data_IF_385753663167
#
_entry.id   IF_385753663167
#
_cell.length_a   1.000
_cell.length_b   1.000
_cell.length_c   1.000
_cell.angle_alpha   90.00
_cell.angle_beta   90.00
_cell.angle_gamma   90.00
#
_symmetry.space_group_name_H-M   'P 1'
#
loop_
_entity.id
_entity.type
_entity.pdbx_description
1 polymer ?
#
# COMPACT_ATOMS: atom_id res chain seq x y z
N UNK A 1 30.10 -29.72 20.43
CA UNK A 1 30.50 -29.04 19.05
C UNK A 1 31.21 -27.16 18.93
N UNK A 2 30.72 -26.63 19.36
CA UNK A 2 30.77 -25.57 19.78
C UNK A 2 32.50 -25.54 20.90
N UNK A 3 32.23 -26.29 21.84
CA UNK A 3 33.74 -26.41 22.87
C UNK A 3 34.90 -26.63 21.79
N UNK A 4 34.79 -27.87 21.16
CA UNK A 4 35.97 -28.39 20.05
C UNK A 4 36.49 -27.28 18.81
N UNK A 5 35.44 -26.67 18.33
CA UNK A 5 35.65 -25.89 17.44
C UNK A 5 35.71 -24.61 17.77
N UNK A 6 35.46 -23.94 18.63
CA UNK A 6 35.60 -22.33 19.13
C UNK A 6 36.27 -22.20 19.85
N UNK A 7 36.48 -23.11 20.99
CA UNK A 7 37.55 -22.92 22.03
C UNK A 7 39.37 -23.25 22.10
N UNK A 8 39.31 -24.69 21.13
CA UNK A 8 40.23 -25.48 20.88
C UNK A 8 40.24 -25.20 19.54
N UNK A 9 39.99 -25.25 18.45
CA UNK A 9 40.27 -24.58 17.10
C UNK A 9 40.43 -23.56 16.87
N UNK A 10 39.92 -22.38 17.85
CA UNK A 10 39.81 -20.94 17.65
C UNK A 10 38.97 -20.28 16.24
N UNK A 11 38.07 -21.42 15.79
CA UNK A 11 36.98 -21.04 15.24
C UNK A 11 35.97 -20.25 15.21
N UNK A 12 35.80 -18.98 14.40
CA UNK A 12 35.21 -17.47 14.56
C UNK A 12 33.79 -18.22 14.47
N UNK A 13 33.21 -17.16 15.11
CA UNK A 13 31.32 -17.40 15.03
C UNK A 13 30.67 -17.58 13.79
N UNK A 14 31.60 -16.69 13.03
CA UNK A 14 30.67 -16.19 11.56
C UNK A 14 31.19 -17.43 10.55
N UNK A 15 32.54 -17.56 11.29
CA UNK A 15 32.82 -19.69 10.33
C UNK A 15 31.84 -20.41 9.90
N UNK A 16 31.08 -20.34 10.84
CA UNK A 16 29.54 -21.37 11.01
C UNK A 16 28.22 -20.53 10.98
N UNK A 17 28.54 -19.55 11.56
CA UNK A 17 27.04 -18.38 11.71
C UNK A 17 27.05 -17.52 10.33
N UNK A 18 26.50 -17.68 9.17
CA UNK A 18 26.30 -16.26 8.14
C UNK A 18 25.22 -15.61 8.66
N UNK A 19 25.23 -14.19 8.97
CA UNK A 19 25.12 -13.21 9.54
C UNK A 19 23.72 -12.67 8.74
N UNK A 20 22.49 -12.87 9.08
CA UNK A 20 21.64 -12.59 7.87
C UNK A 20 22.03 -11.28 7.39
N UNK A 21 22.29 -11.04 5.89
CA UNK A 21 22.57 -10.20 5.13
C UNK A 21 21.24 -9.58 4.65
N UNK A 22 20.99 -8.30 4.82
CA UNK A 22 20.51 -7.76 4.19
C UNK A 22 21.23 -7.46 2.93
N UNK A 23 20.93 -8.10 1.96
CA UNK A 23 21.26 -7.68 0.74
C UNK A 23 20.27 -7.04 -0.28
N UNK A 24 20.66 -5.95 -0.71
CA UNK A 24 19.93 -5.64 -1.87
C UNK A 24 19.31 -5.93 -3.11
N UNK A 25 18.16 -7.22 -2.87
CA UNK A 25 17.75 -7.59 -3.89
C UNK A 25 16.27 -6.88 -4.27
N UNK A 26 16.02 -7.24 -5.60
CA UNK A 26 14.83 -6.94 -6.02
C UNK A 26 14.41 -8.05 -5.11
N UNK A 27 13.33 -8.01 -3.77
CA UNK A 27 12.98 -8.61 -3.36
C UNK A 27 11.15 -8.56 -3.62
N UNK A 28 10.51 -8.35 -4.51
CA UNK A 28 9.41 -7.87 -4.96
C UNK A 28 9.45 -8.95 -5.73
N UNK A 29 10.45 -9.30 -7.01
CA UNK A 29 10.86 -10.62 -7.85
C UNK A 29 10.66 -11.77 -8.16
N UNK A 30 11.54 -11.89 -6.59
CA UNK A 30 11.55 -13.53 -6.14
C UNK A 30 9.97 -14.17 -5.53
N UNK A 31 9.03 -13.28 -5.42
CA UNK A 31 7.64 -13.75 -5.29
C UNK A 31 6.64 -13.62 -6.48
N UNK A 32 7.12 -13.57 -7.15
CA UNK A 32 6.58 -13.38 -8.58
C UNK A 32 6.26 -14.25 -9.58
N UNK A 33 7.12 -15.36 -9.70
CA UNK A 33 7.39 -16.41 -10.39
C UNK A 33 6.56 -17.52 -10.80
N UNK A 34 5.38 -17.79 -10.59
CA UNK A 34 3.89 -18.49 -10.74
C UNK A 34 2.67 -17.85 -10.85
N UNK A 35 2.33 -16.86 -10.81
CA UNK A 35 1.40 -15.95 -11.23
C UNK A 35 1.57 -14.97 -12.21
N UNK A 36 2.53 -14.38 -12.58
CA UNK A 36 2.63 -13.66 -13.13
C UNK A 36 2.45 -13.68 -14.97
N UNK A 37 2.25 -14.76 -15.40
CA UNK A 37 1.68 -15.36 -16.84
C UNK A 37 0.71 -14.80 -17.39
N UNK A 38 -0.78 -14.58 -15.63
CA UNK A 38 -1.41 -13.92 -16.12
C UNK A 38 -1.97 -12.43 -15.73
N UNK A 39 -1.18 -12.55 -14.20
CA UNK A 39 -1.13 -11.26 -13.77
C UNK A 39 0.10 -10.57 -13.13
N UNK A 40 1.00 -10.52 -14.57
CA UNK A 40 2.22 -9.91 -14.21
C UNK A 40 2.45 -9.30 -12.93
N UNK A 41 1.55 -8.54 -12.31
CA UNK A 41 1.57 -7.69 -11.34
C UNK A 41 0.81 -7.73 -10.14
N UNK A 42 0.52 -9.01 -9.82
CA UNK A 42 -0.61 -9.44 -8.26
C UNK A 42 0.13 -8.13 -7.18
N UNK A 43 1.20 -7.58 -7.14
CA UNK A 43 1.46 -7.05 -5.73
C UNK A 43 1.96 -5.57 -6.10
N UNK A 44 2.02 -5.10 -7.13
CA UNK A 44 1.84 -3.74 -7.56
C UNK A 44 1.38 -2.94 -7.10
N UNK A 45 0.36 -2.29 -6.16
CA UNK A 45 0.06 -1.32 -5.29
C UNK A 45 0.82 -1.54 -4.01
N UNK A 46 0.84 -2.77 -3.28
CA UNK A 46 1.53 -3.18 -2.04
C UNK A 46 2.73 -2.54 -2.45
N UNK A 47 3.53 -3.00 -3.30
CA UNK A 47 4.89 -2.84 -3.92
C UNK A 47 5.11 -1.32 -3.77
N UNK A 48 3.91 -0.50 -4.69
CA UNK A 48 4.30 0.92 -4.65
C UNK A 48 3.88 1.38 -3.33
N UNK A 49 3.35 1.49 -2.88
CA UNK A 49 2.93 2.01 -1.05
C UNK A 49 4.01 1.53 -0.27
N UNK A 50 4.81 0.47 -0.29
CA UNK A 50 6.75 0.36 -0.06
C UNK A 50 7.24 1.32 -0.21
N UNK A 51 7.33 1.47 -1.51
CA UNK A 51 8.26 2.56 -1.80
C UNK A 51 8.05 3.91 -1.96
N UNK A 52 6.93 4.45 -2.02
CA UNK A 52 6.18 5.61 -1.44
C UNK A 52 6.36 6.61 -2.70
N UNK A 53 6.00 6.43 -3.90
CA UNK A 53 6.65 7.35 -5.07
C UNK A 53 6.19 8.59 -5.00
N UNK A 54 7.20 9.39 -5.52
CA UNK A 54 6.16 10.77 -5.81
C UNK A 54 5.24 10.63 -6.58
N UNK A 55 3.93 11.47 -6.83
CA UNK A 55 2.67 11.79 -7.48
C UNK A 55 2.25 13.00 -7.97
N UNK A 56 1.55 13.21 -8.42
CA UNK A 56 1.18 15.06 -8.48
C UNK A 56 0.09 14.97 -7.66
N UNK A 57 0.42 15.86 -6.39
CA UNK A 57 0.11 16.13 -5.48
C UNK A 57 0.74 15.58 -3.96
N UNK A 58 1.30 14.50 -4.10
CA UNK A 58 1.82 13.43 -3.38
C UNK A 58 3.26 13.54 -3.53
N UNK A 59 4.28 14.44 -2.28
CA UNK A 59 5.40 13.90 -1.96
C UNK A 59 6.32 12.15 -2.01
N UNK A 60 7.17 12.08 -2.35
CA UNK A 60 7.83 10.89 -2.03
C UNK A 60 8.35 10.75 -0.79
N UNK A 61 7.39 9.74 -0.11
CA UNK A 61 7.75 9.12 1.02
C UNK A 61 7.48 7.87 1.10
N UNK A 62 8.99 7.03 1.41
CA UNK A 62 9.40 5.59 1.60
C UNK A 62 8.60 4.91 2.83
N UNK A 63 7.82 3.75 3.17
CA UNK A 63 7.78 3.15 4.56
C UNK A 63 8.56 2.96 5.41
N UNK A 64 8.73 3.39 6.51
CA UNK A 64 9.08 3.22 7.78
C UNK A 64 10.15 2.06 7.34
N UNK A 65 9.98 0.66 7.15
CA UNK A 65 10.26 -0.44 6.95
C UNK A 65 11.26 -0.53 4.99
N UNK A 66 11.01 0.46 4.76
CA UNK A 66 11.75 -0.10 3.57
C UNK A 66 13.50 0.07 3.26
N UNK A 67 13.72 0.66 4.40
CA UNK A 67 15.38 0.70 4.05
C UNK A 67 15.58 -0.48 4.73
N UNK A 68 15.15 -1.43 5.86
CA UNK A 68 15.77 -2.29 6.52
C UNK A 68 15.40 -3.73 5.99
N UNK A 69 14.70 -3.46 4.33
CA UNK A 69 14.95 -4.53 3.23
C UNK A 69 14.21 -5.88 3.92
N UNK A 70 13.22 -5.96 4.91
CA UNK A 70 12.58 -6.82 5.12
C UNK A 70 11.63 -7.13 4.36
N UNK A 71 11.94 -8.54 3.19
CA UNK A 71 11.07 -8.80 2.19
C UNK A 71 9.38 -8.69 2.76
N UNK A 72 8.42 -9.72 1.92
CA UNK A 72 7.13 -10.06 2.63
C UNK A 72 6.87 -10.70 3.27
N UNK A 73 7.84 -11.97 3.22
CA UNK A 73 7.49 -12.86 3.83
C UNK A 73 7.98 -12.77 5.81
N UNK A 74 8.68 -11.67 5.75
CA UNK A 74 8.99 -10.95 7.04
C UNK A 74 7.34 -10.60 8.15
N UNK A 75 6.75 -10.03 7.33
CA UNK A 75 5.30 -10.24 7.94
C UNK A 75 4.13 -10.96 7.58
N UNK A 76 4.05 -11.46 5.96
CA UNK A 76 3.09 -12.06 5.45
C UNK A 76 3.63 -13.59 5.92
N UNK A 77 3.35 -14.35 6.69
CA UNK A 77 3.48 -15.84 7.63
C UNK A 77 2.18 -16.40 7.62
N UNK A 78 1.32 -15.53 7.91
CA UNK A 78 0.12 -16.38 8.30
C UNK A 78 -1.08 -17.13 6.67
N UNK A 79 -1.00 -18.85 7.34
CA UNK A 79 -1.65 -19.03 5.79
C UNK A 79 -3.24 -18.64 5.70
N UNK A 80 -4.28 -17.83 4.84
CA UNK A 80 -5.55 -17.25 5.08
C UNK A 80 -5.98 -18.48 3.49
N UNK A 81 -7.13 -19.10 3.72
CA UNK A 81 -8.03 -20.08 2.87
C UNK A 81 -9.01 -18.59 2.14
N UNK A 82 -8.60 -18.74 0.76
CA UNK A 82 -9.42 -17.97 -0.27
C UNK A 82 -10.17 -18.14 -0.71
N UNK A 83 -11.39 -18.75 -0.66
CA UNK A 83 -11.95 -20.06 -1.70
C UNK A 83 -11.28 -20.84 -2.72
N UNK A 84 -11.03 -22.14 -1.30
CA UNK A 84 -9.78 -22.64 -2.54
C UNK A 84 -8.19 -22.05 -3.08
N UNK A 85 -8.01 -20.92 -2.81
CA UNK A 85 -6.77 -20.49 -2.78
C UNK A 85 -6.32 -19.98 -1.58
N UNK A 86 -5.20 -20.71 -1.30
CA UNK A 86 -4.19 -20.37 -0.08
C UNK A 86 -3.44 -19.35 -0.25
N UNK A 87 -3.43 -18.16 0.30
CA UNK A 87 -2.47 -16.91 0.66
C UNK A 87 -2.05 -16.56 1.53
N UNK A 88 -1.36 -15.84 1.63
CA UNK A 88 -0.02 -16.07 2.87
C UNK A 88 -1.08 -14.36 3.56
N UNK A 89 -1.02 -13.94 4.78
CA UNK A 89 -1.54 -12.89 5.37
C UNK A 89 -0.56 -12.27 6.01
N UNK A 90 -0.74 -10.33 6.42
CA UNK A 90 0.07 -9.99 7.15
C UNK A 90 -0.56 -10.50 8.81
N UNK A 91 0.45 -10.64 9.90
CA UNK A 91 0.17 -10.72 10.97
C UNK A 91 0.39 -9.99 11.95
N UNK A 92 -0.32 -9.00 12.73
CA UNK A 92 0.51 -8.11 13.73
C UNK A 92 1.39 -8.65 14.80
N UNK A 93 1.56 -9.71 15.30
CA UNK A 93 2.06 -10.35 15.94
C UNK A 93 3.73 -10.37 15.35
N UNK A 94 3.67 -10.28 14.34
CA UNK A 94 5.57 -10.85 13.57
C UNK A 94 5.93 -9.49 13.33
N UNK A 95 5.57 -8.74 13.90
CA UNK A 95 6.06 -6.94 14.43
C UNK A 95 6.18 -6.93 15.74
N UNK A 96 5.87 -8.11 16.63
CA UNK A 96 6.86 -8.10 18.21
C UNK A 96 7.71 -9.00 18.09
N UNK A 97 7.94 -9.11 17.13
CA UNK A 97 9.41 -10.71 16.64
C UNK A 97 10.52 -9.54 17.02
N UNK A 98 10.25 -8.08 16.24
CA UNK A 98 11.44 -7.08 16.40
C UNK A 98 11.23 -5.77 17.04
N UNK A 99 9.79 -5.50 17.31
CA UNK A 99 9.18 -4.33 18.06
C UNK A 99 8.92 -4.77 19.42
N UNK A 100 8.24 -3.57 19.96
CA UNK A 100 8.14 -3.89 21.56
C UNK A 100 6.30 -4.12 21.18
N UNK A 101 5.52 -4.49 22.34
CA UNK A 101 4.24 -5.67 22.35
C UNK A 101 3.48 -3.82 22.23
N UNK A 102 3.62 -2.74 22.06
CA UNK A 102 2.83 -1.64 21.87
C UNK A 102 2.62 -1.09 20.69
N UNK A 103 3.67 -2.25 19.41
CA UNK A 103 3.01 -2.12 18.02
C UNK A 103 2.34 -2.58 17.65
N UNK A 104 1.26 -3.79 18.04
CA UNK A 104 0.58 -4.49 18.34
C UNK A 104 -0.99 -3.64 17.94
N UNK A 105 -1.14 -2.40 19.21
CA UNK A 105 -2.23 -1.79 18.86
C UNK A 105 -1.67 -0.61 17.96
N UNK A 106 -0.72 -0.11 18.03
CA UNK A 106 -0.28 0.49 16.79
C UNK A 106 -0.74 0.42 14.91
N UNK A 107 -0.46 -1.27 14.69
CA UNK A 107 -0.81 -1.44 13.75
C UNK A 107 -2.64 -1.35 13.87
N UNK A 108 -3.15 -2.32 15.07
CA UNK A 108 -4.52 -1.98 14.30
C UNK A 108 -5.65 -0.50 14.58
N UNK A 109 -4.78 0.29 15.01
CA UNK A 109 -5.08 1.94 14.81
C UNK A 109 -4.43 2.50 13.86
N UNK A 110 -3.48 1.96 12.81
CA UNK A 110 -3.26 2.47 11.48
C UNK A 110 -4.41 1.64 10.74
N UNK A 111 -5.07 0.72 10.59
CA UNK A 111 -6.34 -0.07 10.08
C UNK A 111 -7.15 0.94 9.71
N UNK A 112 -7.72 1.37 11.39
CA UNK A 112 -8.99 1.74 11.38
C UNK A 112 -8.44 3.37 10.72
N UNK A 113 -7.57 4.30 11.09
CA UNK A 113 -7.10 5.54 10.93
C UNK A 113 -7.38 5.42 8.64
N UNK A 114 -7.22 4.50 8.27
CA UNK A 114 -6.93 3.91 6.93
C UNK A 114 -8.48 3.71 6.48
N UNK A 115 -8.84 2.86 7.31
CA UNK A 115 -10.32 2.45 6.77
C UNK A 115 -11.13 3.76 6.68
N UNK A 116 -11.30 4.40 7.50
CA UNK A 116 -11.84 5.86 8.14
C UNK A 116 -11.67 7.02 6.86
N UNK A 117 -10.29 6.47 6.46
CA UNK A 117 -9.35 7.71 4.96
C UNK A 117 -10.54 7.28 3.94
N UNK A 118 -10.58 5.68 3.81
CA UNK A 118 -11.19 5.05 2.52
C UNK A 118 -12.53 5.38 2.78
N UNK A 119 -13.36 5.18 3.43
CA UNK A 119 -14.96 5.62 3.61
C UNK A 119 -15.04 7.04 2.87
N UNK A 120 -14.20 8.10 3.66
CA UNK A 120 -14.35 9.32 3.22
C UNK A 120 -13.95 9.57 1.89
N UNK A 121 -13.07 9.01 1.21
CA UNK A 121 -12.72 8.88 0.05
C UNK A 121 -13.95 8.35 -1.32
N UNK A 122 -14.39 6.89 -0.68
CA UNK A 122 -15.55 6.46 -1.35
C UNK A 122 -17.26 7.40 -1.15
N UNK A 123 -17.50 8.43 0.11
CA UNK A 123 -18.41 8.84 -0.02
C UNK A 123 -17.82 10.07 -1.12
N UNK A 124 -17.05 11.06 -1.26
CA UNK A 124 -16.89 11.70 -2.44
C UNK A 124 -17.18 11.00 -3.47
N UNK A 125 -16.19 10.30 -4.45
CA UNK A 125 -16.30 9.20 -5.06
C UNK A 125 -18.02 9.06 -5.60
N UNK A 126 -18.24 8.49 -5.02
CA UNK A 126 -19.85 8.48 -5.54
C UNK A 126 -20.86 9.64 -5.44
N UNK A 127 -20.32 10.94 -4.33
CA UNK A 127 -20.85 11.75 -4.91
C UNK A 127 -20.40 12.72 -5.93
N UNK A 128 -19.21 12.94 -6.29
CA UNK A 128 -18.61 13.39 -8.06
C UNK A 128 -19.30 12.52 -8.93
N UNK A 129 -19.41 11.18 -8.76
CA UNK A 129 -19.69 10.44 -9.95
C UNK A 129 -21.39 10.19 -10.28
N UNK A 130 -22.01 11.03 -9.14
CA UNK A 130 -23.18 11.32 -9.34
C UNK A 130 -23.52 12.93 -9.77
N UNK A 131 -22.36 13.61 -9.65
CA UNK A 131 -22.13 14.96 -9.91
C UNK A 131 -21.95 15.21 -11.46
N UNK A 132 -21.19 14.01 -11.98
CA UNK A 132 -20.94 13.78 -13.31
C UNK A 132 -22.12 13.28 -14.34
N UNK A 133 -22.97 12.38 -13.74
CA UNK A 133 -23.58 12.21 -14.63
C UNK A 133 -25.10 12.78 -14.49
N UNK A 134 -25.37 13.74 -13.52
CA UNK A 134 -25.93 14.76 -13.76
C UNK A 134 -26.12 15.94 -14.56
N UNK A 135 -24.87 16.41 -14.75
CA UNK A 135 -23.92 17.14 -15.59
C UNK A 135 -24.23 17.03 -17.04
N UNK A 136 -23.91 15.86 -17.15
CA UNK A 136 -24.14 14.95 -18.46
C UNK A 136 -25.88 14.73 -19.00
N UNK A 137 -27.05 14.82 -18.00
CA UNK A 137 -28.36 14.82 -18.43
C UNK A 137 -28.48 16.48 -18.40
N UNK A 138 -28.02 17.51 -17.53
CA UNK A 138 -28.23 18.54 -17.71
C UNK A 138 -27.81 19.41 -19.48
N UNK A 139 -27.28 18.12 -19.73
CA UNK A 139 -26.34 18.90 -21.26
C UNK A 139 -25.20 19.83 -21.44
N UNK A 140 -24.48 20.20 -19.65
CA UNK A 140 -23.22 21.24 -19.44
C UNK A 140 -22.31 21.02 -20.70
N UNK A 141 -21.03 22.30 -20.75
CA UNK A 141 -20.59 21.86 -21.53
C UNK A 141 -19.61 20.63 -21.28
N UNK A 142 -19.27 19.87 -23.25
CA UNK A 142 -18.60 18.89 -22.75
C UNK A 142 -17.01 19.16 -22.69
N UNK A 143 -16.55 20.20 -22.57
CA UNK A 143 -15.00 20.18 -22.13
C UNK A 143 -15.31 20.53 -20.48
N UNK A 144 -16.26 20.92 -19.63
CA UNK A 144 -16.22 21.13 -18.28
C UNK A 144 -16.62 19.24 -18.25
N UNK A 145 -17.61 18.41 -18.59
CA UNK A 145 -17.75 17.43 -18.31
C UNK A 145 -16.05 16.30 -18.64
N UNK A 146 -15.33 16.41 -19.21
CA UNK A 146 -14.10 16.05 -19.60
C UNK A 146 -13.61 16.65 -18.65
N UNK A 147 -12.85 17.44 -18.61
CA UNK A 147 -12.13 17.70 -16.98
C UNK A 147 -12.39 17.34 -15.37
N UNK A 148 -14.12 17.26 -15.28
CA UNK A 148 -14.34 16.55 -14.38
C UNK A 148 -14.38 15.18 -14.21
N UNK A 149 -13.64 14.24 -15.06
CA UNK A 149 -13.92 13.01 -15.62
C UNK A 149 -12.52 13.17 -15.58
N UNK A 150 -11.51 13.76 -15.68
CA UNK A 150 -10.00 13.34 -15.88
C UNK A 150 -9.49 13.57 -14.03
N UNK A 151 -10.32 14.22 -13.40
CA UNK A 151 -10.12 14.45 -12.15
C UNK A 151 -10.55 13.40 -10.73
N UNK A 152 -11.91 13.19 -11.69
CA UNK A 152 -12.24 12.04 -10.88
C UNK A 152 -11.61 10.98 -11.12
N UNK A 153 -11.05 10.71 -12.09
CA UNK A 153 -10.18 9.62 -12.88
C UNK A 153 -8.53 9.34 -11.63
N UNK A 154 -8.29 10.68 -11.66
CA UNK A 154 -7.15 10.49 -10.72
C UNK A 154 -7.28 10.50 -9.50
N UNK A 155 -8.59 10.80 -8.71
CA UNK A 155 -8.99 10.32 -7.48
C UNK A 155 -9.31 8.45 -7.47
N UNK A 156 -9.79 8.21 -8.26
CA UNK A 156 -10.00 6.85 -8.52
C UNK A 156 -8.38 5.98 -8.20
N UNK A 157 -7.57 5.91 -8.85
CA UNK A 157 -6.11 5.24 -9.39
C UNK A 157 -5.54 6.02 -7.74
N UNK A 158 -5.40 7.02 -6.97
CA UNK A 158 -5.76 7.75 -6.19
C UNK A 158 -6.09 6.25 -4.42
N UNK A 159 -7.32 6.23 -4.95
CA UNK A 159 -8.22 5.20 -4.02
C UNK A 159 -7.83 3.89 -4.32
N UNK A 160 -7.43 3.51 -5.32
CA UNK A 160 -7.19 1.66 -5.67
C UNK A 160 -6.27 1.74 -5.14
N UNK A 161 -5.08 2.52 -5.02
CA UNK A 161 -3.88 2.13 -4.69
C UNK A 161 -3.80 1.74 -3.25
N UNK A 162 -4.67 2.52 -2.15
CA UNK A 162 -4.47 2.34 -0.80
C UNK A 162 -5.49 1.30 -0.58
N UNK A 163 -7.05 1.23 -0.83
CA UNK A 163 -7.99 0.42 -0.83
C UNK A 163 -7.36 -1.34 -1.42
N UNK A 164 -6.86 -1.30 -2.86
CA UNK A 164 -5.71 -2.83 -2.77
C UNK A 164 -4.62 -3.15 -2.79
N UNK A 165 -4.07 -1.86 -2.47
CA UNK A 165 -2.70 -1.86 -1.27
C UNK A 165 -2.80 -2.14 -0.03
N UNK A 166 -3.69 -2.20 0.49
CA UNK A 166 -3.78 -2.13 1.91
C UNK A 166 -2.08 -1.05 2.58
N UNK A 167 -3.34 0.09 3.19
CA UNK A 167 -2.56 1.00 3.56
C UNK A 167 -1.22 1.03 4.77
N UNK A 168 -1.58 -0.27 5.59
CA UNK A 168 -0.46 -0.32 6.53
C UNK A 168 0.78 -0.73 5.97
N UNK A 169 1.31 -0.88 4.65
CA UNK A 169 2.54 -1.02 3.90
C UNK A 169 2.97 0.14 4.17
N UNK A 170 2.39 1.48 4.34
CA UNK A 170 2.56 2.44 4.50
C UNK A 170 1.59 3.63 4.70
N UNK A 171 1.42 3.65 6.31
CA UNK A 171 0.61 4.53 6.79
C UNK A 171 0.13 6.30 6.23
N UNK A 172 1.62 6.62 6.15
CA UNK A 172 1.65 8.17 5.97
C UNK A 172 1.29 8.60 4.74
N UNK A 173 2.02 7.59 3.77
CA UNK A 173 2.23 7.92 2.54
C UNK A 173 0.30 7.55 2.17
N UNK A 174 -0.31 6.34 2.54
CA UNK A 174 -1.63 5.97 2.44
C UNK A 174 -2.54 7.20 2.40
N UNK A 175 -2.36 8.03 3.94
CA UNK A 175 -3.46 8.71 4.45
C UNK A 175 -3.24 10.19 3.16
N UNK A 176 -1.95 10.38 2.78
CA UNK A 176 -1.35 11.33 1.84
C UNK A 176 -2.29 10.87 0.59
N UNK A 177 -2.14 9.98 -0.07
CA UNK A 177 -2.82 9.67 -1.33
C UNK A 177 -4.20 9.49 -1.54
N UNK A 178 -5.03 9.18 0.17
CA UNK A 178 -6.60 9.06 -0.07
C UNK A 178 -7.38 10.58 0.03
N UNK A 179 -6.01 11.72 0.66
CA UNK A 179 -6.46 13.16 1.28
C UNK A 179 -6.52 13.73 -0.57
N UNK A 180 -5.19 13.35 -1.18
CA UNK A 180 -5.06 13.97 -2.67
C UNK A 180 -6.22 13.39 -3.00
N UNK A 181 -6.90 11.89 -3.29
CA UNK A 181 -8.00 11.38 -4.03
C UNK A 181 -9.26 11.99 -3.46
N UNK A 182 -9.30 12.40 -2.16
CA UNK A 182 -10.86 13.38 -2.19
C UNK A 182 -11.03 14.73 -2.33
N UNK A 183 -9.50 15.29 -2.72
CA UNK A 183 -9.10 16.97 -3.25
C UNK A 183 -9.77 16.63 -4.64
N UNK A 184 -9.08 15.70 -5.39
CA UNK A 184 -9.66 15.91 -6.71
C UNK A 184 -11.21 15.11 -7.17
N UNK A 185 -11.89 14.17 -6.51
CA UNK A 185 -13.64 14.34 -6.25
C UNK A 185 -14.03 15.21 -5.78
N UNK A 186 -13.55 16.13 -5.16
CA UNK A 186 -14.06 17.47 -4.69
C UNK A 186 -13.95 18.43 -5.60
N UNK A 187 -12.65 18.59 -6.25
CA UNK A 187 -12.45 19.82 -7.73
C UNK A 187 -13.50 19.31 -8.74
N UNK A 188 -13.82 18.00 -8.78
CA UNK A 188 -14.45 17.42 -9.49
C UNK A 188 -16.29 17.33 -9.56
N UNK A 189 -16.70 17.88 -8.66
CA UNK A 189 -17.74 18.43 -7.89
C UNK A 189 -17.63 19.80 -8.11
N UNK A 190 -16.88 20.74 -7.72
CA UNK A 190 -16.90 22.24 -7.54
C UNK A 190 -16.58 22.45 -8.88
N UNK A 191 -16.24 22.24 -10.13
CA UNK A 191 -16.02 21.99 -11.38
C UNK A 191 -17.28 22.31 -12.00
N UNK A 192 -18.29 21.09 -11.63
CA UNK A 192 -19.76 21.31 -12.31
C UNK A 192 -20.83 22.02 -11.81
N UNK A 193 -20.40 21.87 -10.51
CA UNK A 193 -21.35 22.95 -9.46
C UNK A 193 -20.92 24.33 -9.95
N UNK A 194 -20.22 24.82 -10.48
CA UNK A 194 -19.56 26.63 -10.87
C UNK A 194 -20.00 26.71 -11.91
N UNK A 195 -20.64 25.72 -12.83
CA UNK A 195 -21.47 25.92 -14.18
C UNK A 195 -22.54 25.86 -14.66
N UNK A 196 -23.30 25.42 -13.46
CA UNK A 196 -24.67 25.53 -12.73
C UNK A 196 -25.59 26.74 -12.87
#
# INVERSE_FOLDING_TARGET
>A
MHEKHVAEQKAGCFDCHVPKQHKKTNYVEAIRQNCAACHPEQHLYQAQLIEGPEREGVPKTPGLMHEVTTNCLACHVRKKDLKGTVVLQGDARTCVSCHKEGHLEMIERWKKEIAEGIKQAVALQKEAFQAIEQAQSDQLSPEVINEARALYEKGLKDLHLVQYGNGVHNKKYSLMVLNNASINFEDAIILIEDEQ
#
